data_IF_798559951113
#
_entry.id   IF_798559951113
#
_cell.length_a   1.000
_cell.length_b   1.000
_cell.length_c   1.000
_cell.angle_alpha   90.00
_cell.angle_beta   90.00
_cell.angle_gamma   90.00
#
_symmetry.space_group_name_H-M   'P 1'
#
loop_
_entity.id
_entity.type
_entity.pdbx_description
1 polymer ?
#
# COMPACT_ATOMS: atom_id res chain seq x y z
N UNK A 1 -9.41 -15.54 -2.70
CA UNK A 1 -9.35 -16.91 -3.74
C UNK A 1 -10.19 -17.44 -3.80
N UNK A 2 -11.50 -17.05 -3.50
CA UNK A 2 -12.49 -17.71 -4.67
C UNK A 2 -12.94 -16.68 -5.63
N UNK A 3 -12.63 -15.74 -6.07
CA UNK A 3 -13.10 -15.01 -7.10
C UNK A 3 -11.86 -15.01 -8.13
N UNK A 4 -10.66 -15.37 -7.59
CA UNK A 4 -10.02 -15.90 -9.12
C UNK A 4 -10.61 -16.70 -9.43
N UNK A 5 -10.64 -17.88 -8.94
CA UNK A 5 -11.71 -19.33 -9.20
C UNK A 5 -12.68 -19.16 -9.91
N UNK A 6 -13.82 -18.07 -9.78
CA UNK A 6 -14.68 -16.96 -10.72
C UNK A 6 -14.11 -16.89 -11.97
N UNK A 7 -13.15 -15.83 -12.08
CA UNK A 7 -12.33 -14.88 -13.25
C UNK A 7 -11.51 -16.25 -14.25
N UNK A 8 -11.02 -17.56 -13.74
CA UNK A 8 -10.41 -18.56 -14.15
C UNK A 8 -11.26 -19.01 -15.03
N UNK A 9 -12.87 -18.85 -14.86
CA UNK A 9 -13.94 -19.44 -15.60
C UNK A 9 -14.62 -18.72 -16.70
N UNK A 10 -14.40 -17.49 -15.63
CA UNK A 10 -15.38 -16.14 -16.62
C UNK A 10 -14.62 -16.12 -18.11
N UNK A 11 -13.28 -15.79 -17.78
CA UNK A 11 -12.42 -15.32 -19.43
C UNK A 11 -13.01 -16.72 -20.21
N UNK A 12 -13.16 -17.98 -20.25
CA UNK A 12 -13.54 -19.03 -20.97
C UNK A 12 -14.93 -19.03 -21.45
N UNK A 13 -15.68 -18.89 -20.34
CA UNK A 13 -16.99 -18.63 -20.83
C UNK A 13 -17.25 -17.71 -21.37
N UNK A 14 -16.76 -16.45 -22.06
CA UNK A 14 -16.37 -15.22 -22.26
C UNK A 14 -15.54 -15.14 -23.62
N UNK A 15 -14.68 -16.09 -23.95
CA UNK A 15 -13.66 -16.76 -25.09
C UNK A 15 -13.08 -15.29 -25.16
N UNK A 16 -12.05 -15.21 -24.11
CA UNK A 16 -11.14 -14.07 -23.65
C UNK A 16 -9.89 -14.73 -24.08
N UNK A 17 -9.25 -14.78 -24.81
CA UNK A 17 -7.55 -14.39 -25.27
C UNK A 17 -6.87 -14.29 -24.02
N UNK A 18 -5.80 -14.80 -23.03
CA UNK A 18 -5.01 -14.43 -22.40
C UNK A 18 -3.81 -14.43 -22.54
N UNK A 19 -2.60 -13.49 -22.63
CA UNK A 19 -1.63 -13.93 -22.78
C UNK A 19 -0.50 -14.82 -21.71
N UNK A 20 -1.30 -14.28 -20.13
CA UNK A 20 -0.96 -15.12 -18.70
C UNK A 20 -1.98 -15.26 -18.57
N UNK A 21 -2.22 -16.87 -17.94
CA UNK A 21 -3.22 -17.13 -16.75
C UNK A 21 -3.64 -15.91 -15.74
N UNK A 22 -2.58 -15.69 -15.25
CA UNK A 22 -2.36 -14.23 -14.36
C UNK A 22 -3.48 -13.10 -14.66
N UNK A 23 -3.72 -13.03 -15.59
CA UNK A 23 -4.66 -11.63 -16.33
C UNK A 23 -6.33 -12.38 -16.55
N UNK A 24 -6.62 -13.44 -15.49
CA UNK A 24 -7.40 -13.68 -15.98
C UNK A 24 -9.02 -12.58 -15.79
N UNK A 25 -9.68 -12.76 -16.75
CA UNK A 25 -10.75 -11.38 -16.28
C UNK A 25 -12.38 -12.31 -16.84
N UNK A 26 -13.03 -10.43 -16.47
CA UNK A 26 -14.90 -10.78 -17.65
C UNK A 26 -14.86 -9.35 -18.10
N UNK A 27 -16.11 -9.43 -19.38
CA UNK A 27 -16.55 -8.05 -19.18
C UNK A 27 -17.12 -7.32 -18.52
N UNK A 28 -17.00 -6.05 -18.05
CA UNK A 28 -17.24 -5.15 -17.47
C UNK A 28 -18.79 -4.95 -16.76
N UNK A 29 -19.65 -5.58 -17.94
CA UNK A 29 -21.00 -5.56 -17.16
C UNK A 29 -21.13 -7.24 -16.65
N UNK A 30 -20.71 -7.50 -17.01
CA UNK A 30 -20.96 -9.40 -16.85
C UNK A 30 -20.99 -9.58 -15.18
N UNK A 31 -22.52 -10.52 -15.01
CA UNK A 31 -22.12 -10.58 -13.24
C UNK A 31 -20.89 -11.18 -13.03
N UNK A 32 -19.96 -11.90 -13.33
CA UNK A 32 -18.69 -11.87 -12.64
C UNK A 32 -18.20 -10.81 -12.30
N UNK A 33 -17.90 -9.88 -13.28
CA UNK A 33 -17.05 -9.03 -12.84
C UNK A 33 -17.84 -7.83 -12.05
N UNK A 34 -18.78 -8.15 -12.24
CA UNK A 34 -19.74 -7.07 -11.07
C UNK A 34 -19.92 -7.73 -9.95
N UNK A 35 -19.64 -8.67 -9.48
CA UNK A 35 -19.74 -9.58 -7.85
C UNK A 35 -18.15 -9.49 -7.52
N UNK A 36 -17.94 -9.86 -8.35
CA UNK A 36 -15.99 -9.49 -8.04
C UNK A 36 -15.58 -8.13 -7.22
N UNK A 37 -16.22 -7.34 -8.01
CA UNK A 37 -15.79 -5.96 -7.69
C UNK A 37 -16.84 -5.15 -6.21
N UNK A 38 -18.22 -6.10 -6.04
CA UNK A 38 -18.66 -5.82 -5.04
C UNK A 38 -18.09 -6.34 -3.23
N UNK A 39 -17.63 -7.82 -4.12
CA UNK A 39 -16.80 -8.24 -2.54
C UNK A 39 -15.45 -7.88 -2.95
N UNK A 40 -14.95 -7.15 -3.60
CA UNK A 40 -13.42 -6.26 -3.25
C UNK A 40 -14.15 -5.00 -2.20
N UNK A 41 -14.83 -4.39 -2.97
CA UNK A 41 -15.19 -3.30 -2.13
C UNK A 41 -15.41 -3.38 -0.68
N UNK A 42 -16.55 -4.43 -0.40
CA UNK A 42 -16.89 -5.01 0.61
C UNK A 42 -15.48 -5.51 1.76
N UNK A 43 -14.49 -6.06 0.83
CA UNK A 43 -13.43 -6.67 1.54
C UNK A 43 -12.31 -5.10 2.11
N UNK A 44 -12.13 -4.61 1.07
CA UNK A 44 -11.82 -2.84 0.97
C UNK A 44 -12.54 -2.01 2.44
N UNK A 45 -13.37 -1.92 2.52
CA UNK A 45 -13.95 -1.09 3.48
C UNK A 45 -13.83 -1.83 4.96
N UNK A 46 -13.82 -3.55 4.89
CA UNK A 46 -13.62 -4.08 6.18
C UNK A 46 -12.02 -3.73 6.60
N UNK A 47 -11.12 -3.82 5.30
CA UNK A 47 -9.61 -3.43 5.73
C UNK A 47 -9.21 -1.94 6.55
N UNK A 48 -10.51 -0.77 6.47
CA UNK A 48 -10.13 0.80 6.27
C UNK A 48 -10.85 0.64 7.60
N UNK A 49 -11.92 -0.01 7.90
CA UNK A 49 -12.76 0.04 9.47
C UNK A 49 -11.66 -1.06 10.35
N UNK A 50 -11.03 -2.06 9.91
CA UNK A 50 -9.71 -2.34 10.92
C UNK A 50 -8.74 -1.34 11.41
N UNK A 51 -8.01 -0.47 10.36
CA UNK A 51 -7.32 0.40 10.10
C UNK A 51 -7.51 1.53 11.13
N UNK A 52 -8.84 1.80 11.22
CA UNK A 52 -9.64 3.25 11.85
C UNK A 52 -9.22 2.46 13.23
N UNK A 53 -9.91 1.09 14.02
CA UNK A 53 -10.20 0.86 15.16
C UNK A 53 -8.35 0.42 15.75
N UNK A 54 -7.40 0.35 14.83
CA UNK A 54 -6.21 0.19 15.02
C UNK A 54 -5.63 1.83 15.49
N UNK A 55 -6.02 2.52 14.91
CA UNK A 55 -5.97 4.09 15.08
C UNK A 55 -6.71 4.48 16.43
N UNK A 56 -7.43 4.26 16.68
CA UNK A 56 -8.08 4.81 17.71
C UNK A 56 -7.60 4.01 18.99
N UNK A 57 -6.80 2.68 19.13
CA UNK A 57 -6.91 1.80 19.88
C UNK A 57 -5.35 2.42 20.20
N UNK A 58 -4.76 2.82 19.04
CA UNK A 58 -3.04 3.50 19.10
C UNK A 58 -3.29 4.64 19.91
N UNK A 59 -3.96 5.92 19.57
CA UNK A 59 -4.60 6.84 20.38
C UNK A 59 -5.00 6.61 21.92
N UNK A 60 -5.63 5.99 22.11
CA UNK A 60 -6.02 5.72 23.98
C UNK A 60 -4.62 5.26 24.27
N UNK A 61 -3.98 4.53 23.62
CA UNK A 61 -2.78 3.95 24.42
C UNK A 61 -1.29 4.98 24.70
N UNK A 62 -1.42 6.00 23.62
CA UNK A 62 -0.75 7.19 23.66
C UNK A 62 -1.77 7.85 24.87
N UNK A 63 -3.15 8.03 25.03
CA UNK A 63 -3.21 9.13 25.82
C UNK A 63 -3.33 8.42 27.26
N UNK A 64 -3.21 7.58 27.45
CA UNK A 64 -3.43 6.61 28.94
C UNK A 64 -1.81 6.67 29.65
N UNK A 65 -0.66 6.32 28.31
CA UNK A 65 0.39 6.41 28.78
C UNK A 65 1.00 8.21 29.09
N UNK A 66 0.90 9.14 27.82
CA UNK A 66 0.98 10.15 28.24
C UNK A 66 0.22 11.24 29.06
N UNK A 67 -1.07 10.80 29.69
CA UNK A 67 -1.90 11.88 29.81
C UNK A 67 -2.19 13.13 29.54
N UNK A 68 -2.06 12.81 28.24
CA UNK A 68 -2.81 13.98 27.17
C UNK A 68 -3.42 13.24 25.96
N UNK A 69 -4.28 14.52 25.61
CA UNK A 69 -5.46 13.74 24.24
C UNK A 69 -4.50 13.62 23.32
N UNK A 70 -4.88 12.55 22.14
CA UNK A 70 -4.45 12.26 21.03
C UNK A 70 -4.90 13.84 20.20
N UNK A 71 -5.71 14.47 20.07
CA UNK A 71 -6.22 16.00 19.84
C UNK A 71 -4.83 16.85 20.42
N UNK A 72 -4.65 16.71 21.63
CA UNK A 72 -3.26 17.54 22.28
C UNK A 72 -1.88 17.74 21.54
N UNK A 73 -2.05 16.07 22.02
CA UNK A 73 -0.55 15.43 20.72
C UNK A 73 -0.12 15.79 19.15
N UNK A 74 -1.55 16.45 18.93
CA UNK A 74 -1.53 16.36 16.95
C UNK A 74 -1.31 15.23 16.53
N UNK A 75 -1.67 13.63 16.84
CA UNK A 75 -2.13 12.68 16.16
C UNK A 75 -3.15 12.42 15.57
N UNK A 76 -2.76 13.50 14.39
CA UNK A 76 -4.07 13.13 13.16
C UNK A 76 -3.63 12.56 11.91
N UNK A 77 -4.36 11.80 11.62
CA UNK A 77 -4.16 11.02 10.40
C UNK A 77 -3.63 12.12 9.00
N UNK A 78 -2.29 11.22 8.27
CA UNK A 78 -2.02 12.10 7.48
C UNK A 78 -3.01 11.68 5.93
N UNK A 79 -2.65 10.61 6.21
CA UNK A 79 -3.92 9.94 4.98
C UNK A 79 -3.91 8.32 5.11
N UNK A 80 -4.86 7.82 4.22
CA UNK A 80 -4.98 6.28 4.53
C UNK A 80 -5.24 6.48 2.77
N UNK A 81 -4.86 5.03 2.12
CA UNK A 81 -4.34 4.35 1.02
C UNK A 81 -4.65 2.63 1.05
N UNK A 82 -5.65 2.40 0.34
CA UNK A 82 -4.93 0.66 -0.39
C UNK A 82 -4.28 0.93 -1.59
N UNK A 83 -3.71 -0.29 -1.39
CA UNK A 83 -2.76 -0.81 -2.43
C UNK A 83 -2.90 -2.13 -3.08
N UNK A 84 -4.18 -2.50 -2.19
CA UNK A 84 -4.70 -4.04 -2.92
C UNK A 84 -6.11 -3.49 -3.57
N UNK A 85 -6.78 -3.09 -4.59
CA UNK A 85 -8.16 -2.67 -5.02
C UNK A 85 -7.94 -2.37 -6.40
N UNK A 86 -9.17 -2.67 -6.92
CA UNK A 86 -9.57 -1.91 -8.26
C UNK A 86 -10.91 -0.87 -7.84
N UNK A 87 -10.36 0.45 -8.17
CA UNK A 87 -11.04 1.55 -8.78
C UNK A 87 -11.61 1.99 -9.90
N UNK A 88 -12.69 2.31 -10.27
CA UNK A 88 -13.29 2.95 -11.63
C UNK A 88 -12.97 4.21 -11.17
N UNK A 89 -12.12 4.83 -12.17
CA UNK A 89 -11.81 5.91 -12.22
C UNK A 89 -11.76 6.40 -13.56
N UNK A 90 -11.62 8.08 -13.54
CA UNK A 90 -11.69 8.29 -14.83
C UNK A 90 -10.36 9.16 -15.58
N UNK A 91 -9.44 8.81 -16.44
CA UNK A 91 -8.35 8.83 -17.30
C UNK A 91 -8.22 9.51 -18.58
N UNK A 92 -7.61 10.03 -18.62
CA UNK A 92 -6.90 10.51 -20.14
C UNK A 92 -6.30 8.98 -21.13
N UNK A 93 -6.94 9.03 -22.15
CA UNK A 93 -5.98 7.67 -22.87
C UNK A 93 -5.92 8.42 -24.37
N UNK A 94 -4.96 8.74 -24.83
CA UNK A 94 -4.71 9.17 -26.09
C UNK A 94 -5.75 10.29 -26.62
N UNK A 95 -5.45 11.21 -25.48
CA UNK A 95 -6.07 12.70 -25.52
C UNK A 95 -7.83 12.46 -25.17
N UNK A 96 -8.64 11.44 -25.00
CA UNK A 96 -10.11 11.18 -24.72
C UNK A 96 -9.96 10.93 -23.27
N UNK A 97 -10.92 11.05 -22.61
CA UNK A 97 -11.39 10.84 -21.15
C UNK A 97 -12.05 9.17 -21.39
N UNK A 98 -11.09 8.51 -20.55
CA UNK A 98 -11.77 6.60 -20.30
C UNK A 98 -12.25 6.56 -19.07
N UNK A 99 -13.37 6.02 -18.94
CA UNK A 99 -14.19 5.25 -17.67
C UNK A 99 -13.14 3.55 -17.87
N UNK A 100 -11.87 3.74 -16.58
CA UNK A 100 -11.35 2.76 -16.73
C UNK A 100 -11.25 1.76 -15.18
N UNK A 101 -11.23 0.38 -15.12
CA UNK A 101 -10.90 -0.21 -13.79
C UNK A 101 -9.64 -0.45 -13.34
N UNK A 102 -9.40 0.48 -12.79
CA UNK A 102 -7.81 0.34 -12.66
C UNK A 102 -7.58 -0.47 -11.30
N UNK A 103 -6.95 -1.44 -11.35
CA UNK A 103 -6.23 -2.30 -10.75
C UNK A 103 -4.64 -1.96 -9.78
N UNK A 104 -4.89 -2.01 -8.69
CA UNK A 104 -3.69 -1.71 -8.72
C UNK A 104 -3.32 -3.11 -7.20
N UNK A 105 -2.09 -3.78 -7.30
CA UNK A 105 -1.56 -5.06 -6.72
C UNK A 105 -0.20 -4.17 -6.26
N UNK A 106 0.26 -4.20 -5.23
CA UNK A 106 1.97 -4.05 -5.06
C UNK A 106 2.26 -2.59 -6.08
N UNK A 107 1.17 -1.86 -6.18
CA UNK A 107 1.05 0.02 -6.56
C UNK A 107 -0.11 0.16 -5.48
N UNK A 108 -0.06 1.97 -5.39
CA UNK A 108 -0.78 2.92 -4.81
C UNK A 108 -1.21 3.98 -5.36
N UNK A 109 -2.64 4.24 -5.31
CA UNK A 109 -2.99 6.00 -6.04
C UNK A 109 -1.87 7.07 -5.67
N UNK A 110 -1.61 7.59 -6.45
CA UNK A 110 -1.00 8.87 -6.20
C UNK A 110 -1.03 10.07 -7.53
N UNK A 111 -2.77 10.54 -7.16
CA UNK A 111 -3.32 11.26 -7.89
C UNK A 111 -2.79 12.70 -8.00
N UNK A 112 -2.26 13.42 -8.71
CA UNK A 112 -1.89 14.34 -8.99
C UNK A 112 -2.39 15.93 -8.40
N UNK A 113 -1.74 16.51 -8.45
CA UNK A 113 -2.45 18.03 -8.28
C UNK A 113 -3.78 18.63 -8.59
N UNK A 114 -5.05 19.05 -8.45
CA UNK A 114 -6.29 19.40 -9.04
C UNK A 114 -7.27 18.54 -9.09
N UNK A 115 -6.94 17.02 -8.71
CA UNK A 115 -8.13 15.93 -8.77
C UNK A 115 -8.98 16.15 -7.71
N UNK A 116 -10.01 16.16 -7.87
CA UNK A 116 -11.31 15.84 -7.35
C UNK A 116 -11.62 15.01 -6.39
N UNK A 117 -10.87 14.03 -6.64
CA UNK A 117 -10.87 12.88 -6.19
C UNK A 117 -10.46 12.63 -4.77
N UNK A 118 -9.47 13.53 -4.59
CA UNK A 118 -8.63 13.72 -3.00
C UNK A 118 -8.82 14.89 -1.97
N UNK A 119 -8.56 14.27 -0.84
CA UNK A 119 -8.93 15.17 0.12
C UNK A 119 -8.36 17.13 0.13
N UNK A 120 -9.79 18.13 0.39
CA UNK A 120 -9.15 19.59 -0.24
C UNK A 120 -8.15 20.13 -0.07
N UNK A 121 -7.74 19.31 1.36
CA UNK A 121 -6.38 19.90 1.70
C UNK A 121 -5.08 19.37 0.91
N UNK A 122 -5.22 18.42 0.58
CA UNK A 122 -3.88 17.98 -0.49
C UNK A 122 -4.27 18.58 -2.54
N UNK A 123 -5.71 19.23 -2.59
CA UNK A 123 -5.69 19.25 -4.06
C UNK A 123 -4.79 20.09 -4.18
N UNK A 124 -3.93 21.05 -3.95
CA UNK A 124 -3.00 21.95 -4.56
C UNK A 124 -1.77 21.19 -4.59
N UNK A 125 -1.29 20.04 -3.87
CA UNK A 125 0.11 19.77 -3.92
C UNK A 125 0.05 18.41 -4.19
N UNK A 126 -0.71 17.68 -4.63
CA UNK A 126 -1.08 15.91 -5.02
C UNK A 126 -1.54 15.18 -3.46
N UNK A 127 -1.86 13.88 -3.95
CA UNK A 127 -2.13 13.21 -3.47
C UNK A 127 -1.07 12.50 -2.36
N UNK A 128 -0.88 11.97 -0.62
CA UNK A 128 -0.03 12.08 -0.06
C UNK A 128 -0.36 10.47 -0.39
N UNK A 129 1.35 9.92 -0.24
CA UNK A 129 1.85 8.61 -0.95
C UNK A 129 2.97 8.32 0.30
N UNK A 130 2.46 6.57 0.60
CA UNK A 130 3.45 6.19 1.74
C UNK A 130 4.12 5.18 1.21
N UNK A 131 5.58 4.99 1.10
CA UNK A 131 6.53 3.94 0.68
C UNK A 131 7.02 3.28 2.08
N UNK A 132 6.53 2.61 2.57
CA UNK A 132 7.09 1.88 4.09
C UNK A 132 8.31 0.91 3.61
N UNK A 133 9.39 1.31 4.17
CA UNK A 133 10.30 0.19 3.90
C UNK A 133 10.75 -1.12 5.12
N UNK A 134 10.95 -1.45 5.67
CA UNK A 134 11.13 -2.53 6.94
C UNK A 134 11.54 -2.26 8.13
N UNK A 135 11.00 -2.91 8.19
CA UNK A 135 11.52 -2.74 10.50
C UNK A 135 12.68 -2.16 10.76
N UNK A 136 13.87 -2.17 9.63
CA UNK A 136 15.09 -1.47 10.53
C UNK A 136 15.58 -0.65 9.14
N UNK A 137 14.90 -0.28 7.92
CA UNK A 137 15.08 0.70 7.20
C UNK A 137 14.20 2.12 7.16
N UNK A 138 14.54 2.96 6.60
CA UNK A 138 13.39 3.63 6.56
C UNK A 138 11.90 3.84 6.24
N UNK A 139 11.33 4.69 6.08
CA UNK A 139 9.70 4.88 5.30
C UNK A 139 9.65 6.32 4.81
N UNK A 140 9.10 6.74 3.60
CA UNK A 140 8.86 7.35 3.15
C UNK A 140 7.56 8.38 3.06
N UNK A 141 7.31 9.44 2.68
CA UNK A 141 6.55 10.22 2.49
C UNK A 141 6.37 11.19 1.67
N UNK A 142 5.94 10.73 0.29
CA UNK A 142 5.80 11.59 -0.96
C UNK A 142 4.54 12.01 -1.07
N UNK A 143 4.22 12.90 -2.59
CA UNK A 143 2.88 12.86 -3.06
C UNK A 143 2.75 12.86 -4.55
N UNK A 144 1.73 12.49 -5.13
CA UNK A 144 1.25 12.54 -6.12
C UNK A 144 1.38 13.94 -7.42
N UNK A 145 1.62 13.11 -8.32
CA UNK A 145 2.03 14.56 -9.26
C UNK A 145 1.12 14.36 -11.08
N UNK A 146 1.14 15.28 -11.62
CA UNK A 146 0.86 15.23 -13.13
C UNK A 146 1.23 14.33 -13.77
N UNK A 147 2.60 13.73 -13.72
CA UNK A 147 3.15 12.66 -14.26
C UNK A 147 2.41 11.54 -14.11
N UNK A 148 2.29 11.28 -12.92
CA UNK A 148 1.91 9.86 -12.50
C UNK A 148 0.38 9.69 -13.28
N UNK A 149 -0.31 10.63 -12.88
CA UNK A 149 -1.85 10.62 -14.03
C UNK A 149 -1.64 10.43 -15.92
N UNK A 150 -0.05 11.28 -16.21
CA UNK A 150 -0.31 10.55 -17.54
C UNK A 150 0.43 9.44 -17.72
N UNK A 151 1.22 9.07 -17.09
CA UNK A 151 2.18 7.56 -17.64
C UNK A 151 1.39 6.73 -16.84
N UNK A 152 1.08 6.41 -15.43
CA UNK A 152 0.72 4.99 -14.65
C UNK A 152 -0.61 5.46 -13.93
N UNK A 153 -1.59 5.91 -14.64
CA UNK A 153 -2.78 6.21 -14.17
C UNK A 153 -3.02 6.04 -12.53
N UNK A 154 -2.28 7.08 -12.82
CA UNK A 154 -2.24 8.27 -10.54
C UNK A 154 -1.61 6.76 -10.04
N UNK A 155 -0.83 6.16 -10.73
CA UNK A 155 -0.10 5.46 -9.20
C UNK A 155 1.20 5.30 -9.41
N UNK A 156 1.78 4.69 -8.15
CA UNK A 156 3.31 4.71 -7.73
C UNK A 156 3.67 3.30 -7.34
N UNK A 157 4.53 3.00 -7.11
CA UNK A 157 4.99 1.76 -5.81
C UNK A 157 4.39 2.02 -4.97
N UNK A 158 3.87 1.24 -3.78
CA UNK A 158 3.67 0.84 -2.20
C UNK A 158 4.01 0.89 -1.62
N UNK A 159 5.87 0.36 -1.57
CA UNK A 159 6.32 -0.19 -0.77
C UNK A 159 7.83 -0.68 -1.20
N UNK A 160 8.66 -1.09 -0.40
CA UNK A 160 10.02 -1.55 -1.17
C UNK A 160 9.69 -3.15 -2.08
N UNK A 161 8.84 -3.83 -1.36
CA UNK A 161 8.59 -5.21 -2.23
C UNK A 161 9.74 -5.93 -1.42
N UNK A 162 9.19 -7.10 -2.04
CA UNK A 162 9.96 -8.11 -1.58
C UNK A 162 11.01 -9.30 -2.22
N UNK A 163 12.36 -9.16 -2.01
CA UNK A 163 13.25 -9.94 -2.97
C UNK A 163 13.14 -11.87 -2.07
N UNK A 164 12.64 -11.98 -1.44
CA UNK A 164 12.48 -13.18 -0.84
C UNK A 164 10.95 -13.62 -0.36
N UNK A 165 10.40 -15.36 -0.48
CA UNK A 165 9.19 -15.25 -0.01
C UNK A 165 9.06 -15.71 1.82
N UNK A 166 7.87 -15.38 2.34
CA UNK A 166 8.00 -15.39 3.58
C UNK A 166 8.54 -16.94 4.24
N UNK A 167 8.43 -17.57 3.33
CA UNK A 167 9.10 -19.15 3.92
C UNK A 167 10.41 -19.21 3.69
N UNK A 168 10.60 -18.52 2.66
CA UNK A 168 12.63 -18.75 2.29
C UNK A 168 13.55 -17.69 3.74
N UNK A 169 12.69 -16.58 3.96
CA UNK A 169 13.12 -15.76 4.94
C UNK A 169 12.80 -16.20 6.61
N UNK A 170 12.02 -17.27 6.63
CA UNK A 170 11.92 -17.90 8.53
C UNK A 170 13.37 -18.90 7.97
N UNK A 171 13.53 -19.67 6.60
CA UNK A 171 14.80 -20.32 6.92
C UNK A 171 16.24 -19.50 6.79
N UNK A 172 16.28 -18.60 6.42
CA UNK A 172 17.43 -17.50 6.02
C UNK A 172 17.69 -16.54 7.26
N UNK A 173 17.07 -16.19 8.46
CA UNK A 173 17.02 -15.86 9.43
C UNK A 173 16.58 -16.23 10.50
N UNK A 174 17.49 -15.58 11.54
CA UNK A 174 16.87 -16.10 13.08
C UNK A 174 16.22 -14.77 13.65
N UNK A 175 15.29 -15.12 14.71
CA UNK A 175 14.69 -14.15 14.85
C UNK A 175 15.32 -13.46 16.39
N UNK A 176 16.41 -13.99 17.02
CA UNK A 176 17.13 -13.14 17.66
C UNK A 176 18.24 -11.82 17.11
N UNK A 177 19.08 -12.40 16.25
CA UNK A 177 19.86 -11.87 14.78
C UNK A 177 19.16 -10.61 15.11
N UNK A 178 18.20 -10.77 14.76
CA UNK A 178 17.34 -9.01 13.79
C UNK A 178 16.90 -8.58 14.77
N UNK A 179 16.42 -8.99 16.65
CA UNK A 179 15.96 -7.86 17.34
C UNK A 179 17.51 -7.37 17.66
N UNK A 180 18.72 -8.17 18.19
CA UNK A 180 19.28 -7.59 18.87
C UNK A 180 20.40 -6.58 17.55
N UNK A 181 20.26 -6.48 15.88
CA UNK A 181 20.40 -5.80 15.08
C UNK A 181 19.98 -4.43 15.07
N UNK A 182 18.10 -4.81 15.18
CA UNK A 182 16.76 -3.47 15.53
C UNK A 182 17.69 -2.80 16.63
N UNK A 183 17.74 -3.51 17.49
CA UNK A 183 18.27 -3.19 19.23
C UNK A 183 19.48 -2.00 19.53
N UNK A 184 20.60 -2.56 18.52
CA UNK A 184 21.80 -1.99 17.78
C UNK A 184 21.24 -0.35 17.58
N UNK A 185 20.70 -0.71 16.67
CA UNK A 185 20.11 0.90 15.86
C UNK A 185 19.36 1.72 16.87
N UNK A 186 18.98 1.38 17.90
CA UNK A 186 17.45 1.80 18.54
C UNK A 186 16.23 1.75 18.11
N UNK A 187 16.08 0.59 17.69
CA UNK A 187 14.52 -0.15 17.14
C UNK A 187 14.07 -0.91 18.10
N UNK A 188 13.20 -0.31 19.13
CA UNK A 188 12.29 -1.77 19.84
C UNK A 188 11.33 -2.00 18.73
N UNK A 189 11.09 -3.48 19.04
CA UNK A 189 10.48 -3.94 18.28
C UNK A 189 9.46 -5.12 18.99
N UNK A 190 7.91 -5.37 18.92
CA UNK A 190 7.36 -7.02 19.52
C UNK A 190 6.33 -7.11 18.40
N UNK A 191 6.55 -8.64 18.40
CA UNK A 191 5.67 -9.33 17.74
C UNK A 191 4.95 -10.32 18.44
N UNK A 192 3.66 -10.73 17.83
CA UNK A 192 2.89 -12.01 18.40
C UNK A 192 3.72 -13.15 18.49
N UNK A 193 4.29 -13.53 17.80
CA UNK A 193 4.99 -14.73 17.07
C UNK A 193 7.05 -14.34 17.11
N UNK A 194 7.73 -15.24 17.00
CA UNK A 194 9.14 -15.33 16.60
C UNK A 194 9.25 -15.68 14.82
N UNK A 195 7.94 -16.06 14.27
CA UNK A 195 8.02 -16.74 13.23
C UNK A 195 7.62 -15.16 12.30
N UNK A 196 7.01 -14.31 12.51
CA UNK A 196 6.74 -12.98 12.29
C UNK A 196 7.85 -12.10 11.77
N UNK A 197 8.91 -12.17 12.83
CA UNK A 197 9.94 -11.21 13.00
C UNK A 197 10.81 -11.87 12.02
N UNK A 198 11.28 -13.39 11.96
CA UNK A 198 12.20 -13.37 10.75
C UNK A 198 11.48 -13.66 9.33
N UNK A 199 9.85 -13.72 9.04
CA UNK A 199 9.20 -13.40 7.67
C UNK A 199 9.87 -11.66 7.87
N UNK A 200 9.51 -10.97 8.45
CA UNK A 200 9.44 -9.38 8.02
C UNK A 200 11.17 -9.30 8.14
N UNK A 201 12.32 -9.76 8.36
CA UNK A 201 13.59 -9.71 8.13
C UNK A 201 13.48 -8.75 7.37
N UNK A 202 14.60 -7.19 7.45
CA UNK A 202 14.78 -6.27 6.82
C UNK A 202 15.42 -6.74 5.39
N UNK A 203 16.38 -7.67 5.21
CA UNK A 203 16.81 -8.20 4.38
C UNK A 203 16.29 -9.38 3.14
N UNK A 204 14.82 -9.72 4.09
CA UNK A 204 13.78 -9.85 2.59
C UNK A 204 13.16 -9.24 1.43
N UNK A 205 14.11 -7.97 1.62
CA UNK A 205 13.10 -6.74 1.28
C UNK A 205 13.97 -6.47 0.35
N UNK A 206 13.61 -5.34 -1.27
CA UNK A 206 14.50 -4.24 -1.73
C UNK A 206 15.05 -2.96 -0.61
N UNK A 207 16.19 -2.63 -1.42
CA UNK A 207 16.04 -1.15 -0.86
C UNK A 207 15.32 -0.26 -0.86
N UNK A 208 14.93 0.36 0.12
CA UNK A 208 13.66 1.20 0.45
C UNK A 208 13.77 2.54 -1.01
N UNK A 209 15.55 3.25 -0.48
CA UNK A 209 16.11 4.34 -1.18
C UNK A 209 16.15 4.06 -2.59
N UNK A 210 16.41 2.82 -3.14
CA UNK A 210 16.33 3.21 -4.81
C UNK A 210 15.05 2.89 -5.06
N UNK A 211 14.15 2.62 -4.47
CA UNK A 211 12.36 2.22 -4.61
C UNK A 211 12.10 3.76 -4.85
N UNK A 212 12.48 4.64 -3.33
CA UNK A 212 11.68 6.07 -3.79
C UNK A 212 12.59 7.01 -4.47
N UNK A 213 14.37 6.72 -4.82
CA UNK A 213 14.72 7.01 -5.77
C UNK A 213 14.29 6.97 -7.14
N UNK A 214 13.41 5.82 -7.21
CA UNK A 214 12.95 5.41 -8.98
C UNK A 214 11.82 6.47 -8.77
N UNK A 215 10.87 6.45 -7.98
CA UNK A 215 9.79 7.16 -8.15
C UNK A 215 10.04 8.58 -8.37
N UNK A 216 10.57 9.51 -7.53
CA UNK A 216 11.25 10.61 -7.63
C UNK A 216 11.49 11.03 -8.57
N UNK A 217 12.76 10.61 -9.16
CA UNK A 217 13.67 11.01 -10.59
C UNK A 217 12.90 10.59 -11.62
N UNK A 218 11.87 9.68 -11.84
CA UNK A 218 10.61 9.64 -13.04
C UNK A 218 9.99 10.67 -12.80
N UNK A 219 9.71 10.97 -11.51
CA UNK A 219 8.52 12.93 -11.45
C UNK A 219 7.06 11.60 -11.32
N UNK A 220 6.60 10.64 -11.41
CA UNK A 220 5.54 10.13 -11.17
C UNK A 220 5.42 10.19 -9.36
N UNK A 221 5.78 10.09 -8.23
CA UNK A 221 5.85 10.89 -7.19
C UNK A 221 6.87 11.34 -6.54
N UNK A 222 6.66 12.47 -6.02
CA UNK A 222 7.61 13.30 -5.35
C UNK A 222 7.81 13.33 -4.18
N UNK A 223 9.46 13.01 -3.51
CA UNK A 223 9.97 13.07 -2.18
C UNK A 223 9.44 14.23 -1.43
N UNK A 224 8.56 14.19 -0.36
CA UNK A 224 8.27 14.95 0.85
C UNK A 224 9.33 14.91 1.93
N UNK A 225 9.20 13.12 2.77
CA UNK A 225 10.34 13.07 3.88
C UNK A 225 10.33 11.67 4.17
N UNK A 226 11.99 11.31 4.93
CA UNK A 226 12.51 10.05 5.12
C UNK A 226 12.07 10.22 6.75
N UNK A 227 11.26 8.73 7.33
CA UNK A 227 11.40 8.40 8.67
C UNK A 227 11.92 7.64 8.62
N UNK A 228 12.32 7.63 9.85
CA UNK A 228 13.20 6.07 10.54
C UNK A 228 12.00 5.45 11.91
N UNK A 229 12.14 4.08 11.74
CA UNK A 229 11.42 3.52 12.78
C UNK A 229 11.93 4.03 14.48
N UNK A 230 11.08 4.10 15.46
CA UNK A 230 11.53 4.31 16.88
C UNK A 230 11.42 2.52 17.73
N UNK A 231 10.30 2.37 16.92
CA UNK A 231 9.87 1.01 17.44
C UNK A 231 8.51 0.60 16.29
N UNK A 232 8.57 -0.90 16.28
CA UNK A 232 7.65 -1.60 15.33
C UNK A 232 6.98 -2.71 16.26
N UNK A 233 5.67 -2.44 16.14
CA UNK A 233 4.69 -3.55 16.67
C UNK A 233 4.23 -4.84 14.58
N UNK A 234 4.35 -6.05 15.34
CA UNK A 234 3.85 -6.53 14.07
C UNK A 234 2.81 -7.95 14.56
N UNK A 235 1.84 -8.27 13.99
CA UNK A 235 0.67 -9.17 14.45
C UNK A 235 0.69 -10.19 13.14
#
# INVERSE_FOLDING_TARGET
SDYLRVMDKAYKNHQIDLADRQLACAPFDSKEAQDYLKAMYAAANYAWANRQMMTHWIRETFEDILGKSAKDMGMDIVYDVAHNIAKQETHKFKGNDMKLVVHRKGATRAFGPGSEEIPEKYRKVGQPVLIPGTMGTASYVLHGTQTAMEETFGSTAHGAGRVLSRSQAKKDYKPEEIKNNLAANGVKIRATTENVIAEEAPGAYKDVDSVVKISDSTGIAKLVAKVKPLAVTKG
#
